data_IF_477829035450
#
_entry.id   IF_477829035450
#
_cell.length_a   1.000
_cell.length_b   1.000
_cell.length_c   1.000
_cell.angle_alpha   90.00
_cell.angle_beta   90.00
_cell.angle_gamma   90.00
#
_symmetry.space_group_name_H-M   'P 1'
#
loop_
_entity.id
_entity.type
_entity.pdbx_description
1 polymer ?
#
# COMPACT_ATOMS: atom_id res chain seq x y z
N UNK A 1 -14.28 45.19 -72.57
CA UNK A 1 -13.82 46.15 -71.24
C UNK A 1 -14.61 45.61 -70.31
N UNK A 2 -16.44 45.72 -70.21
CA UNK A 2 -16.69 45.36 -68.91
C UNK A 2 -17.54 44.60 -68.60
N UNK A 3 -17.60 43.47 -68.92
CA UNK A 3 -17.35 41.74 -68.67
C UNK A 3 -15.80 41.28 -67.85
N UNK A 4 -14.85 41.76 -67.82
CA UNK A 4 -13.70 41.78 -67.13
C UNK A 4 -13.52 42.51 -65.99
N UNK A 5 -14.04 43.85 -65.99
CA UNK A 5 -14.70 45.06 -64.95
C UNK A 5 -15.08 44.00 -63.93
N UNK A 6 -16.58 43.43 -64.49
CA UNK A 6 -17.80 42.76 -63.40
C UNK A 6 -16.87 41.12 -62.91
N UNK A 7 -15.96 40.87 -63.69
CA UNK A 7 -15.61 39.76 -62.87
C UNK A 7 -14.67 40.05 -61.46
N UNK A 8 -13.85 40.84 -61.58
CA UNK A 8 -12.67 41.90 -60.99
C UNK A 8 -13.62 42.18 -59.93
N UNK A 9 -14.66 42.53 -59.65
CA UNK A 9 -15.53 43.40 -58.76
C UNK A 9 -16.10 42.37 -57.85
N UNK A 10 -16.39 40.92 -58.62
CA UNK A 10 -17.08 39.75 -58.15
C UNK A 10 -15.92 39.13 -57.66
N UNK A 11 -14.56 39.06 -57.50
CA UNK A 11 -13.86 38.34 -56.89
C UNK A 11 -13.47 39.41 -55.86
N UNK A 12 -13.49 40.42 -56.30
CA UNK A 12 -13.05 41.01 -54.66
C UNK A 12 -14.04 41.38 -53.81
N UNK A 13 -15.41 41.18 -54.29
CA UNK A 13 -16.65 40.62 -53.07
C UNK A 13 -16.30 39.41 -52.74
N UNK A 14 -16.14 38.45 -53.46
CA UNK A 14 -16.03 37.28 -52.63
C UNK A 14 -14.96 37.22 -51.59
N UNK A 15 -13.59 37.78 -51.91
CA UNK A 15 -12.42 38.10 -51.42
C UNK A 15 -12.80 39.04 -49.69
N UNK A 16 -14.18 39.69 -50.06
CA UNK A 16 -14.02 40.36 -49.01
C UNK A 16 -14.72 39.64 -48.30
N UNK A 17 -16.31 39.22 -48.31
CA UNK A 17 -16.62 38.18 -47.83
C UNK A 17 -15.83 36.75 -47.00
N UNK A 18 -14.43 36.15 -47.98
CA UNK A 18 -14.07 35.15 -46.89
C UNK A 18 -13.48 35.90 -46.40
N UNK A 19 -12.72 37.19 -46.09
CA UNK A 19 -12.47 38.09 -44.88
C UNK A 19 -13.11 38.11 -43.83
N UNK A 20 -14.07 38.97 -44.14
CA UNK A 20 -15.35 38.95 -42.89
C UNK A 20 -15.26 37.62 -42.42
N UNK A 21 -15.34 36.06 -42.88
CA UNK A 21 -16.15 34.96 -42.53
C UNK A 21 -14.92 34.59 -41.37
N UNK A 22 -13.68 34.75 -42.33
CA UNK A 22 -12.04 34.23 -41.30
C UNK A 22 -12.04 35.13 -39.98
N UNK A 23 -12.51 36.51 -40.15
CA UNK A 23 -12.51 37.51 -38.79
C UNK A 23 -13.69 37.39 -37.99
N UNK A 24 -14.90 36.75 -38.54
CA UNK A 24 -16.01 36.00 -37.39
C UNK A 24 -15.40 35.10 -37.03
N UNK A 25 -14.95 33.99 -37.61
CA UNK A 25 -14.37 32.58 -36.83
C UNK A 25 -13.03 32.95 -35.92
N UNK A 26 -12.30 33.80 -35.94
CA UNK A 26 -11.28 34.47 -35.13
C UNK A 26 -11.96 35.16 -34.05
N UNK A 27 -12.97 35.87 -34.27
CA UNK A 27 -13.47 36.33 -33.33
C UNK A 27 -13.80 35.65 -31.93
N UNK A 28 -14.86 34.61 -32.89
CA UNK A 28 -15.44 33.49 -31.68
C UNK A 28 -14.26 32.38 -31.32
N UNK A 29 -13.92 32.38 -31.59
CA UNK A 29 -12.33 31.47 -31.09
C UNK A 29 -11.23 32.12 -29.87
N UNK A 30 -11.42 33.50 -30.41
CA UNK A 30 -10.98 34.22 -29.03
C UNK A 30 -11.96 34.57 -27.49
N UNK A 31 -13.35 34.61 -28.13
CA UNK A 31 -14.26 34.99 -27.35
C UNK A 31 -14.46 33.71 -25.95
N UNK A 32 -14.24 32.04 -27.09
CA UNK A 32 -14.23 31.08 -26.53
C UNK A 32 -13.28 31.14 -25.08
N UNK A 33 -11.92 31.29 -25.60
CA UNK A 33 -10.86 31.28 -25.05
C UNK A 33 -10.61 32.28 -23.83
N UNK A 34 -11.47 33.24 -24.01
CA UNK A 34 -11.89 34.13 -23.05
C UNK A 34 -13.00 33.53 -21.94
N UNK A 35 -13.45 33.42 -22.70
CA UNK A 35 -14.88 32.34 -21.54
C UNK A 35 -14.26 30.91 -20.90
N UNK A 36 -13.14 30.26 -21.40
CA UNK A 36 -12.36 29.27 -20.69
C UNK A 36 -11.54 30.10 -19.83
N UNK A 37 -10.67 31.13 -20.36
CA UNK A 37 -9.88 31.42 -19.07
C UNK A 37 -10.62 32.21 -17.38
N UNK A 38 -11.47 32.64 -17.93
CA UNK A 38 -12.37 32.90 -17.30
C UNK A 38 -13.18 31.66 -16.66
N UNK A 39 -13.84 31.05 -16.88
CA UNK A 39 -13.74 29.95 -16.09
C UNK A 39 -13.01 28.88 -15.62
N UNK A 40 -11.94 28.53 -15.49
CA UNK A 40 -10.55 28.73 -14.99
C UNK A 40 -10.15 29.17 -13.94
N UNK A 41 -10.62 30.57 -13.77
CA UNK A 41 -10.04 31.87 -12.76
C UNK A 41 -10.93 31.20 -11.80
N UNK A 42 -11.96 31.33 -11.78
CA UNK A 42 -13.25 31.18 -10.97
C UNK A 42 -13.04 29.53 -10.94
N UNK A 43 -12.85 28.70 -11.10
CA UNK A 43 -12.64 27.27 -10.20
C UNK A 43 -12.01 27.04 -9.79
N UNK A 44 -10.30 27.96 -9.98
CA UNK A 44 -9.40 27.70 -9.45
C UNK A 44 -9.31 28.64 -8.01
N UNK A 45 -10.24 29.38 -7.85
CA UNK A 45 -10.74 30.41 -6.97
C UNK A 45 -11.38 29.85 -6.37
N UNK A 46 -12.57 28.91 -6.44
CA UNK A 46 -13.73 28.17 -5.48
C UNK A 46 -12.46 26.98 -5.22
N UNK A 47 -11.61 26.43 -5.45
CA UNK A 47 -10.66 24.86 -4.88
C UNK A 47 -9.70 25.75 -3.86
N UNK A 48 -9.62 27.16 -4.59
CA UNK A 48 -8.30 27.90 -3.11
C UNK A 48 -9.08 28.31 -1.80
N UNK A 49 -10.91 28.79 -2.39
CA UNK A 49 -11.10 28.50 -1.06
C UNK A 49 -12.26 27.55 -0.33
N UNK A 50 -12.35 26.23 -1.11
CA UNK A 50 -12.57 25.40 -0.34
C UNK A 50 -11.49 25.24 0.46
N UNK A 51 -9.88 24.71 0.09
CA UNK A 51 -9.18 24.15 0.51
C UNK A 51 -8.88 25.22 2.05
N UNK A 52 -9.03 26.74 2.13
CA UNK A 52 -8.83 27.55 2.70
C UNK A 52 -9.97 27.15 4.14
N UNK A 53 -11.55 26.99 3.85
CA UNK A 53 -12.60 26.44 4.89
C UNK A 53 -11.98 25.29 5.60
N UNK A 54 -11.70 24.27 5.01
CA UNK A 54 -11.54 23.04 5.47
C UNK A 54 -10.06 23.26 6.26
N UNK A 55 -9.17 24.10 5.88
CA UNK A 55 -8.03 24.49 7.22
C UNK A 55 -8.58 25.23 8.30
N UNK A 56 -9.24 26.50 7.98
CA UNK A 56 -9.76 26.98 9.45
C UNK A 56 -10.51 26.12 9.94
N UNK A 57 -11.47 25.12 9.56
CA UNK A 57 -12.26 24.62 10.14
C UNK A 57 -11.32 23.52 11.20
N UNK A 58 -10.82 22.96 10.91
CA UNK A 58 -9.54 21.94 11.15
C UNK A 58 -8.90 22.82 12.36
N UNK A 59 -8.52 24.05 12.06
CA UNK A 59 -7.56 24.34 12.82
C UNK A 59 -7.88 25.49 13.89
N UNK A 60 -9.45 25.39 14.05
CA UNK A 60 -10.40 26.49 14.86
C UNK A 60 -10.35 25.88 16.00
N UNK A 61 -10.17 24.50 15.94
CA UNK A 61 -10.26 23.27 17.06
C UNK A 61 -9.00 23.75 17.73
N UNK A 62 -9.02 24.00 19.01
CA UNK A 62 -8.20 24.36 19.74
C UNK A 62 -7.30 23.01 20.93
N UNK A 63 -6.78 22.08 20.67
CA UNK A 63 -6.58 20.95 21.41
C UNK A 63 -5.02 21.63 21.94
N UNK A 64 -4.84 20.91 23.34
CA UNK A 64 -3.56 21.06 23.91
C UNK A 64 -2.61 20.10 23.77
N UNK A 65 -2.91 19.24 22.91
CA UNK A 65 -1.82 18.32 22.70
C UNK A 65 -2.90 17.35 21.24
N UNK A 66 -1.63 17.55 20.22
CA UNK A 66 -1.70 16.98 19.12
C UNK A 66 -1.93 14.94 19.01
N UNK A 67 -3.06 14.49 18.17
CA UNK A 67 -3.16 13.65 18.17
C UNK A 67 -1.97 12.69 18.65
N UNK A 68 -0.68 12.32 17.77
CA UNK A 68 0.49 11.90 17.83
C UNK A 68 1.52 12.60 18.60
N UNK A 69 0.82 13.96 19.82
CA UNK A 69 1.89 14.48 20.18
C UNK A 69 2.74 13.66 21.01
N UNK A 70 2.17 13.04 21.82
CA UNK A 70 2.53 11.89 22.62
C UNK A 70 3.26 10.34 22.45
N UNK A 71 3.66 10.29 21.54
CA UNK A 71 4.38 8.77 20.58
C UNK A 71 5.52 9.48 19.89
N UNK A 72 6.65 8.57 20.34
CA UNK A 72 7.82 8.93 19.86
C UNK A 72 8.04 8.36 17.91
N UNK A 73 8.76 9.21 17.37
CA UNK A 73 8.72 8.80 16.31
C UNK A 73 9.09 7.29 15.55
N UNK A 74 10.12 6.86 16.14
CA UNK A 74 10.43 5.65 16.35
C UNK A 74 9.36 4.70 16.84
N UNK A 75 8.63 4.89 17.85
CA UNK A 75 7.50 3.85 18.32
C UNK A 75 6.13 4.20 17.01
N UNK A 76 5.82 5.49 16.79
CA UNK A 76 5.02 5.43 15.50
C UNK A 76 5.29 4.70 14.59
N UNK A 77 6.93 4.80 13.87
CA UNK A 77 7.02 3.75 12.98
C UNK A 77 6.78 2.36 13.16
N UNK A 78 7.29 2.15 14.08
CA UNK A 78 7.55 0.46 14.34
C UNK A 78 6.27 -0.23 14.65
N UNK A 79 5.12 0.58 15.17
CA UNK A 79 3.80 0.34 15.43
C UNK A 79 3.16 0.42 14.01
N UNK A 80 2.95 1.28 13.56
CA UNK A 80 2.64 1.57 11.95
C UNK A 80 2.97 0.19 10.81
N UNK A 81 4.18 0.15 11.06
CA UNK A 81 5.05 -0.71 10.12
C UNK A 81 4.40 -2.54 10.88
N UNK A 82 4.18 -2.96 12.15
CA UNK A 82 3.54 -4.14 12.60
C UNK A 82 2.33 -4.23 12.29
N UNK A 83 1.33 -3.38 12.60
CA UNK A 83 -0.09 -3.24 12.37
C UNK A 83 -0.28 -3.03 10.88
N UNK A 84 0.45 -2.49 9.75
CA UNK A 84 0.07 -2.59 8.01
C UNK A 84 0.20 -4.01 8.19
N UNK A 85 1.56 -4.83 8.43
CA UNK A 85 1.85 -6.23 8.36
C UNK A 85 0.86 -7.14 8.90
N UNK A 86 0.41 -7.21 10.33
CA UNK A 86 -0.32 -7.90 10.71
C UNK A 86 -1.89 -7.96 10.56
N UNK A 87 -1.91 -6.47 10.40
CA UNK A 87 -3.57 -6.31 10.31
C UNK A 87 -4.29 -5.24 9.76
N UNK A 88 -3.49 -4.99 8.88
CA UNK A 88 -4.19 -4.46 7.27
C UNK A 88 -3.89 -5.13 6.08
N UNK A 89 -3.10 -5.70 5.83
CA UNK A 89 -2.02 -6.81 4.75
C UNK A 89 -3.54 -8.05 5.30
N UNK A 90 -3.13 -8.59 5.98
CA UNK A 90 -3.91 -9.89 5.71
C UNK A 90 -5.63 -9.63 5.34
N UNK A 91 -6.11 -10.57 4.68
CA UNK A 91 -7.21 -10.75 4.42
C UNK A 91 -7.53 -9.79 3.08
N UNK A 92 -7.37 -8.22 3.06
CA UNK A 92 -7.17 -7.46 2.31
C UNK A 92 -6.91 -7.74 0.92
N UNK A 93 -7.51 -7.09 -0.12
CA UNK A 93 -6.93 -7.41 -1.39
C UNK A 93 -5.68 -6.39 -1.94
N UNK A 94 -4.84 -6.43 -1.91
CA UNK A 94 -3.91 -5.44 -2.43
C UNK A 94 -3.88 -4.36 -3.48
N UNK A 95 -4.47 -5.18 -4.59
CA UNK A 95 -5.13 -4.37 -5.60
C UNK A 95 -5.85 -3.24 -5.08
N UNK A 96 -6.76 -3.42 -4.83
CA UNK A 96 -8.51 -2.53 -3.73
C UNK A 96 -8.33 -1.97 -2.40
N UNK A 97 -7.34 -2.02 -1.85
CA UNK A 97 -7.23 -1.65 -0.77
C UNK A 97 -6.53 0.45 -1.09
N UNK A 98 -7.59 0.91 -0.21
CA UNK A 98 -7.12 2.56 -0.44
C UNK A 98 -6.08 3.17 0.67
N UNK A 99 -5.66 2.18 1.14
CA UNK A 99 -4.68 2.88 2.12
C UNK A 99 -3.39 1.75 1.96
N UNK A 100 -2.52 2.96 2.43
CA UNK A 100 -0.84 2.49 2.20
C UNK A 100 -0.15 3.03 3.91
N UNK A 101 0.48 2.58 4.40
CA UNK A 101 1.01 2.24 5.40
C UNK A 101 2.45 2.76 5.30
N UNK A 102 3.07 3.09 6.74
CA UNK A 102 4.83 3.07 6.65
C UNK A 102 4.96 1.82 6.66
N UNK A 103 6.14 1.42 6.29
CA UNK A 103 7.45 2.17 5.44
C UNK A 103 7.03 2.26 3.47
N UNK A 104 5.79 1.13 3.43
CA UNK A 104 5.60 0.75 2.20
C UNK A 104 4.89 2.35 1.47
N UNK A 105 5.12 3.42 2.03
CA UNK A 105 4.00 4.74 0.80
C UNK A 105 5.21 5.38 -0.08
N UNK A 106 4.95 4.81 -1.05
CA UNK A 106 6.14 4.69 -2.59
C UNK A 106 5.58 4.79 -3.57
N UNK A 107 6.35 5.14 -4.67
CA UNK A 107 6.17 4.88 -6.13
C UNK A 107 5.50 5.51 -6.71
N UNK A 108 5.53 5.80 -8.25
CA UNK A 108 4.62 7.50 -9.16
C UNK A 108 3.70 7.92 -8.63
N UNK A 109 2.71 7.33 -8.21
CA UNK A 109 1.49 8.06 -7.48
C UNK A 109 1.67 8.92 -6.39
N UNK A 110 2.20 8.61 -5.02
CA UNK A 110 2.84 9.18 -4.07
C UNK A 110 4.07 10.24 -4.47
N UNK A 111 4.86 10.29 -5.67
CA UNK A 111 5.52 11.04 -6.12
C UNK A 111 4.68 12.53 -6.52
N UNK A 112 3.56 12.19 -7.17
CA UNK A 112 2.83 13.20 -8.23
C UNK A 112 1.50 13.73 -6.91
N UNK A 113 1.29 13.12 -5.54
CA UNK A 113 0.99 13.48 -4.85
C UNK A 113 1.61 14.73 -4.30
N UNK A 114 2.95 14.40 -3.53
CA UNK A 114 3.90 15.02 -2.76
C UNK A 114 4.00 16.70 -4.03
N UNK A 115 3.86 16.22 -5.57
CA UNK A 115 4.73 17.64 -6.34
C UNK A 115 3.44 18.39 -6.06
N UNK A 116 2.12 17.73 -5.84
CA UNK A 116 0.74 18.27 -6.24
C UNK A 116 0.26 19.46 -4.79
N UNK A 117 1.11 18.50 -3.49
CA UNK A 117 0.71 19.25 -2.28
C UNK A 117 2.17 20.01 -2.05
N UNK A 118 2.98 20.30 -2.40
CA UNK A 118 4.37 20.72 -1.83
C UNK A 118 5.11 20.16 -0.58
N UNK A 119 4.41 18.37 -0.65
CA UNK A 119 5.19 17.85 0.42
C UNK A 119 6.76 17.42 -0.06
N UNK A 120 7.50 17.49 -1.08
CA UNK A 120 8.69 16.93 -1.07
C UNK A 120 9.94 17.39 -0.27
N UNK A 121 10.20 18.85 -0.01
CA UNK A 121 10.92 19.22 1.13
C UNK A 121 10.62 19.11 2.26
N UNK A 122 9.79 18.36 2.79
CA UNK A 122 9.54 18.24 4.28
C UNK A 122 9.95 16.96 5.00
N UNK A 123 10.54 16.91 5.83
CA UNK A 123 11.68 16.03 6.77
C UNK A 123 10.18 15.09 7.82
N UNK A 124 9.21 15.36 7.03
CA UNK A 124 8.36 14.82 8.05
C UNK A 124 8.17 13.29 7.37
N UNK A 125 7.87 12.10 8.39
CA UNK A 125 7.92 10.62 7.72
C UNK A 125 6.03 10.39 7.18
N UNK A 126 5.90 9.49 6.02
CA UNK A 126 4.65 9.71 6.03
C UNK A 126 4.37 8.32 6.37
N UNK A 127 2.79 8.78 7.62
CA UNK A 127 2.33 7.38 8.31
C UNK A 127 1.15 6.75 7.56
N UNK A 128 -0.19 7.75 7.17
CA UNK A 128 -0.92 6.95 5.75
C UNK A 128 -1.13 7.42 5.16
N UNK A 129 -1.17 6.45 3.61
CA UNK A 129 -1.88 7.85 2.60
C UNK A 129 -2.87 6.99 1.96
N UNK A 130 -4.17 7.41 2.15
CA UNK A 130 -5.05 7.24 1.85
C UNK A 130 -5.62 7.64 0.37
N UNK A 131 -5.88 7.08 -0.43
CA UNK A 131 -6.26 7.30 -2.13
C UNK A 131 -7.73 6.41 -2.11
N UNK A 132 -8.67 7.72 -1.84
CA UNK A 132 -10.15 7.47 -1.82
C UNK A 132 -10.48 7.07 -3.22
N UNK A 133 -10.16 8.15 -3.80
CA UNK A 133 -10.84 8.15 -5.46
C UNK A 133 -9.62 8.96 -6.27
N UNK A 134 -9.77 9.15 -7.72
CA UNK A 134 -9.08 9.60 -8.40
C UNK A 134 -8.57 11.09 -7.75
N UNK A 135 -7.71 11.77 -7.63
CA UNK A 135 -7.27 13.34 -7.00
C UNK A 135 -8.10 13.36 -5.86
N UNK A 136 -8.65 12.38 -4.99
CA UNK A 136 -8.78 12.43 -3.74
C UNK A 136 -8.14 11.91 -2.87
N UNK A 137 -7.00 12.16 -2.07
CA UNK A 137 -5.71 11.55 -1.54
C UNK A 137 -5.47 12.47 0.09
N UNK A 138 -5.42 11.55 0.68
CA UNK A 138 -4.59 12.57 2.04
C UNK A 138 -3.68 11.73 2.94
N UNK A 139 -2.50 12.61 2.73
CA UNK A 139 -1.32 12.06 3.80
C UNK A 139 -1.24 12.57 4.81
N UNK A 140 -1.36 11.13 5.92
CA UNK A 140 -1.09 12.02 7.25
C UNK A 140 0.47 11.97 7.71
N UNK A 141 1.32 12.16 8.11
CA UNK A 141 2.18 12.24 9.33
C UNK A 141 2.18 12.93 10.40
N UNK A 142 3.13 12.37 10.74
CA UNK A 142 3.10 13.08 12.66
C UNK A 142 3.19 13.80 12.98
N UNK A 143 3.23 15.48 12.22
CA UNK A 143 3.05 16.68 12.20
C UNK A 143 1.76 17.43 11.34
N UNK A 144 1.47 16.51 10.32
CA UNK A 144 0.79 17.28 9.04
C UNK A 144 -0.12 16.07 8.54
N UNK A 145 -1.11 16.92 8.12
CA UNK A 145 -2.16 16.17 7.01
C UNK A 145 -1.89 16.91 6.03
N UNK A 146 -1.67 16.29 4.56
CA UNK A 146 -1.71 16.56 3.24
C UNK A 146 -2.88 16.17 2.82
N UNK A 147 -3.97 16.97 1.87
CA UNK A 147 -4.94 16.97 1.08
C UNK A 147 -5.22 17.13 0.05
N UNK A 148 -5.74 16.46 -1.09
CA UNK A 148 -6.48 16.81 -2.30
C UNK A 148 -7.78 16.26 -2.21
N UNK A 149 -9.22 17.51 -2.63
CA UNK A 149 -10.18 16.94 -2.85
C UNK A 149 -10.71 17.52 -4.17
N UNK A 150 -11.31 16.94 -5.22
CA UNK A 150 -11.59 17.10 -6.09
C UNK A 150 -13.00 18.23 -5.91
N UNK A 151 -13.27 19.48 -6.27
CA UNK A 151 -14.59 20.20 -6.80
C UNK A 151 -15.65 19.08 -7.03
N UNK A 152 -16.97 19.02 -6.19
CA UNK A 152 -18.17 18.48 -6.95
C UNK A 152 -18.45 18.75 -8.50
N UNK A 153 -18.41 20.39 -8.66
CA UNK A 153 -19.10 20.47 -9.94
C UNK A 153 -17.85 20.51 -10.94
N UNK A 154 -16.66 20.48 -10.87
CA UNK A 154 -15.87 20.19 -11.33
C UNK A 154 -14.63 19.39 -11.23
N UNK A 155 -14.59 18.27 -11.55
CA UNK A 155 -13.34 17.26 -10.73
C UNK A 155 -12.08 17.67 -11.26
N UNK A 156 -12.10 18.30 -12.43
CA UNK A 156 -10.80 18.78 -12.56
C UNK A 156 -9.47 19.43 -11.87
N UNK A 157 -10.41 20.56 -10.61
CA UNK A 157 -10.35 21.27 -10.11
C UNK A 157 -10.24 20.93 -8.70
N UNK A 158 -9.20 21.04 -8.04
CA UNK A 158 -9.12 20.46 -6.92
C UNK A 158 -8.25 21.30 -5.74
N UNK A 159 -9.00 21.40 -4.15
CA UNK A 159 -8.84 21.86 -3.27
C UNK A 159 -7.59 21.14 -2.44
N UNK A 160 -6.56 22.00 -2.35
CA UNK A 160 -5.03 21.11 -1.69
C UNK A 160 -5.00 22.16 -1.06
N UNK A 161 -4.65 21.28 0.47
CA UNK A 161 -3.73 22.15 1.35
C UNK A 161 -3.15 20.88 2.44
N UNK A 162 -2.65 21.61 3.59
CA UNK A 162 -2.00 21.10 4.62
C UNK A 162 -3.07 21.92 5.89
N UNK A 163 -2.78 20.70 6.78
CA UNK A 163 -2.82 21.71 8.36
C UNK A 163 -1.87 20.26 9.16
N UNK A 164 -2.09 21.76 10.34
CA UNK A 164 -0.90 21.00 11.36
C UNK A 164 -1.84 19.70 12.33
N UNK A 165 -1.01 18.46 12.51
CA UNK A 165 -1.33 17.38 13.37
C UNK A 165 -1.95 17.85 15.03
N UNK A 166 -0.90 19.41 15.20
CA UNK A 166 -1.20 19.91 16.47
C UNK A 166 -2.43 20.20 17.07
N UNK A 167 -3.22 20.86 15.67
CA UNK A 167 -4.47 20.92 15.78
C UNK A 167 -5.83 20.28 15.92
N UNK A 168 -5.36 18.69 16.23
CA UNK A 168 -6.04 17.18 15.72
C UNK A 168 -6.24 16.57 16.90
N UNK A 169 -6.92 16.59 18.05
CA UNK A 169 -7.50 15.64 19.08
C UNK A 169 -7.37 14.01 18.58
N UNK A 170 -8.47 13.87 18.10
CA UNK A 170 -8.85 12.68 17.80
C UNK A 170 -8.98 12.21 15.83
N UNK A 171 -8.69 11.18 15.34
CA UNK A 171 -9.10 10.58 14.45
C UNK A 171 -9.97 9.60 14.26
N UNK A 172 -10.78 9.14 13.56
CA UNK A 172 -12.03 8.65 13.90
C UNK A 172 -13.00 7.77 12.31
N UNK A 173 -13.20 7.09 11.98
CA UNK A 173 -14.21 6.71 10.80
C UNK A 173 -15.42 6.93 11.16
N UNK A 174 -16.45 7.81 10.68
CA UNK A 174 -17.91 7.38 10.92
C UNK A 174 -18.01 7.06 9.79
N UNK A 175 -19.06 6.13 9.77
CA UNK A 175 -20.12 5.04 8.67
C UNK A 175 -21.20 5.64 9.06
N UNK A 176 -21.84 6.35 7.44
CA UNK A 176 -23.14 7.14 7.18
C UNK A 176 -23.88 6.22 6.73
N UNK A 177 -25.04 6.31 6.47
CA UNK A 177 -26.32 5.35 5.00
C UNK A 177 -25.03 5.40 3.70
N UNK A 178 -24.54 6.63 3.45
CA UNK A 178 -24.45 6.57 1.95
C UNK A 178 -22.42 6.19 1.85
N UNK A 179 -21.91 6.52 2.96
CA UNK A 179 -20.40 7.14 3.40
C UNK A 179 -19.93 6.71 4.28
N UNK A 180 -18.50 6.57 4.17
CA UNK A 180 -17.86 6.30 5.17
C UNK A 180 -17.16 7.96 4.92
N UNK A 181 -16.57 8.11 6.40
CA UNK A 181 -16.17 9.91 6.42
C UNK A 181 -14.85 9.47 7.49
N UNK A 182 -13.52 10.06 7.04
CA UNK A 182 -12.40 10.57 7.77
C UNK A 182 -12.46 11.48 8.83
N UNK A 183 -12.57 11.90 9.58
CA UNK A 183 -12.97 12.35 10.61
C UNK A 183 -11.94 12.92 11.35
N UNK A 184 -11.77 14.41 11.65
CA UNK A 184 -10.74 15.40 12.17
C UNK A 184 -11.15 16.07 13.80
N UNK A 185 -11.30 15.21 14.46
CA UNK A 185 -12.16 15.44 15.51
C UNK A 185 -13.86 15.82 15.00
N UNK A 186 -14.43 16.57 15.21
CA UNK A 186 -15.91 16.67 14.77
C UNK A 186 -16.12 17.08 13.28
N UNK A 187 -14.82 17.02 12.44
CA UNK A 187 -14.75 17.66 11.49
C UNK A 187 -14.65 17.14 10.55
N UNK A 188 -15.31 16.36 9.06
CA UNK A 188 -15.20 15.39 8.00
C UNK A 188 -14.14 16.40 6.77
N UNK A 189 -13.06 14.79 7.06
CA UNK A 189 -11.75 15.53 6.12
C UNK A 189 -11.95 14.53 4.61
N UNK A 190 -12.49 13.86 4.53
CA UNK A 190 -12.98 13.05 3.39
C UNK A 190 -13.91 12.14 3.30
N UNK A 191 -14.86 11.97 2.71
CA UNK A 191 -15.77 10.70 2.10
C UNK A 191 -15.15 9.55 1.42
N UNK A 192 -15.35 8.41 1.95
CA UNK A 192 -15.17 7.01 0.75
C UNK A 192 -16.51 6.76 0.66
N UNK A 193 -16.54 5.96 -0.44
CA UNK A 193 -17.63 5.08 -1.11
C UNK A 193 -17.63 3.45 -0.48
N UNK A 194 -19.53 3.34 0.11
CA UNK A 194 -19.18 2.15 0.49
C UNK A 194 -19.13 1.13 -0.49
N UNK A 195 -17.60 0.50 -0.46
CA UNK A 195 -17.66 -1.07 -1.07
C UNK A 195 -16.87 -1.84 0.06
N UNK A 196 -16.80 -3.31 -0.38
CA UNK A 196 -16.60 -4.33 0.69
C UNK A 196 -15.16 -3.73 1.19
N UNK A 197 -14.17 -3.54 -0.34
CA UNK A 197 -12.91 -2.99 0.36
C UNK A 197 -12.38 -1.74 1.38
N UNK A 198 -13.39 -0.86 0.78
CA UNK A 198 -13.09 0.56 1.87
C UNK A 198 -14.09 0.34 3.16
N UNK A 199 -14.80 -0.84 3.43
CA UNK A 199 -15.61 -1.25 4.91
C UNK A 199 -14.68 -1.96 5.54
N UNK A 200 -13.68 -2.92 4.97
CA UNK A 200 -12.23 -3.35 5.44
C UNK A 200 -11.37 -2.57 6.01
N UNK A 201 -11.19 -1.73 4.99
CA UNK A 201 -10.14 -0.34 5.16
C UNK A 201 -10.72 0.66 6.16
N UNK A 202 -11.78 0.65 6.54
CA UNK A 202 -12.12 1.60 7.65
C UNK A 202 -12.37 1.13 8.83
N UNK A 203 -12.60 -0.15 9.03
CA UNK A 203 -12.80 -0.96 10.19
C UNK A 203 -11.42 -0.73 10.81
N UNK A 204 -10.62 -1.79 10.08
CA UNK A 204 -8.79 -1.45 9.98
C UNK A 204 -8.64 0.03 10.77
N UNK A 205 -8.40 0.96 9.74
CA UNK A 205 -7.83 2.46 9.99
C UNK A 205 -8.52 2.90 11.25
N UNK A 206 -9.95 2.36 11.60
CA UNK A 206 -10.36 3.01 13.11
C UNK A 206 -9.77 2.19 14.27
N UNK A 207 -9.46 0.90 14.10
CA UNK A 207 -8.64 0.39 14.98
C UNK A 207 -7.10 1.08 15.33
N UNK A 208 -6.71 1.38 14.18
CA UNK A 208 -5.60 1.67 14.06
C UNK A 208 -5.24 3.15 15.39
N UNK A 209 -6.42 3.77 14.77
CA UNK A 209 -6.63 5.26 15.28
C UNK A 209 -7.04 5.10 17.18
N UNK A 210 -7.63 3.96 17.21
CA UNK A 210 -7.80 3.89 18.64
C UNK A 210 -6.74 2.71 19.22
N UNK A 211 -5.85 3.08 18.77
CA UNK A 211 -4.11 1.84 19.43
C UNK A 211 -3.61 2.64 19.82
N UNK A 212 -3.48 4.27 18.73
CA UNK A 212 -2.80 4.83 19.01
C UNK A 212 -3.23 6.16 20.23
N UNK A 213 -4.69 6.68 20.13
CA UNK A 213 -5.15 7.24 21.18
C UNK A 213 -4.85 6.54 22.71
N UNK A 214 -4.87 4.99 22.35
CA UNK A 214 -4.89 4.08 24.29
C UNK A 214 -3.79 4.09 24.62
N UNK A 215 -3.10 4.51 23.22
CA UNK A 215 -1.08 4.16 23.69
C UNK A 215 -1.44 2.59 23.62
N UNK A 216 -2.26 2.02 23.34
CA UNK A 216 -1.97 0.43 23.04
C UNK A 216 -1.12 -0.08 22.00
N UNK A 217 -0.16 -0.37 21.75
CA UNK A 217 1.09 -0.33 21.05
C UNK A 217 1.08 -2.25 20.54
N UNK A 218 0.65 -3.11 21.12
CA UNK A 218 0.33 -4.40 21.44
C UNK A 218 -0.81 -4.87 20.57
N UNK A 219 0.67 -5.50 19.68
CA UNK A 219 -0.34 -6.14 18.76
C UNK A 219 -0.84 -8.56 19.14
N UNK A 220 -1.59 -8.52 19.59
CA UNK A 220 -2.03 -9.78 19.72
C UNK A 220 -2.22 -10.90 18.63
N UNK A 221 -1.91 -12.15 18.55
CA UNK A 221 -2.19 -13.21 17.86
C UNK A 221 -4.05 -13.16 17.91
N UNK A 222 -4.49 -13.03 19.30
CA UNK A 222 -5.82 -13.27 19.35
C UNK A 222 -6.72 -11.65 18.85
N UNK A 223 -5.91 -10.50 18.82
CA UNK A 223 -6.90 -9.97 17.98
C UNK A 223 -6.44 -9.81 16.26
N UNK A 224 -5.20 -9.96 16.12
CA UNK A 224 -5.51 -10.53 14.87
C UNK A 224 -6.14 -11.53 14.45
N UNK A 225 -6.75 -12.78 14.70
CA UNK A 225 -7.17 -13.24 14.41
C UNK A 225 -8.53 -13.00 14.73
N UNK A 226 -9.07 -12.12 15.70
CA UNK A 226 -10.17 -11.57 15.48
C UNK A 226 -10.56 -10.31 14.20
N UNK A 227 -9.40 -9.89 13.84
CA UNK A 227 -9.89 -8.92 12.78
C UNK A 227 -9.70 -9.51 11.90
N UNK A 228 -9.04 -11.08 11.47
CA UNK A 228 -8.99 -11.51 9.94
C UNK A 228 -10.63 -12.10 9.89
N UNK A 229 -10.95 -12.61 11.08
CA UNK A 229 -12.73 -13.22 11.27
C UNK A 229 -13.55 -12.24 10.54
N UNK A 230 -13.16 -10.93 10.87
CA UNK A 230 -14.09 -10.04 10.46
C UNK A 230 -14.26 -9.96 9.29
N UNK A 231 -13.16 -9.75 8.92
CA UNK A 231 -12.79 -9.36 7.25
C UNK A 231 -13.36 -10.35 6.40
N UNK A 232 -12.65 -12.15 6.45
CA UNK A 232 -13.11 -12.87 5.97
C UNK A 232 -14.37 -13.36 6.21
N UNK A 233 -15.54 -13.61 6.87
CA UNK A 233 -16.37 -13.68 7.11
C UNK A 233 -16.57 -14.95 7.71
N UNK A 234 -17.97 -15.44 8.84
CA UNK A 234 -18.28 -16.54 9.52
C UNK A 234 -18.00 -17.67 8.54
N UNK A 235 -18.79 -17.69 6.80
CA UNK A 235 -18.81 -18.66 6.18
C UNK A 235 -17.36 -19.28 5.95
N UNK A 236 -16.34 -18.76 5.43
CA UNK A 236 -15.37 -18.92 5.22
C UNK A 236 -14.38 -19.28 6.29
N UNK A 237 -14.26 -18.43 7.41
CA UNK A 237 -13.70 -18.83 8.63
C UNK A 237 -14.20 -20.02 9.50
N UNK A 238 -15.67 -20.63 9.42
CA UNK A 238 -15.76 -22.15 9.50
C UNK A 238 -15.65 -23.05 8.87
N UNK A 239 -15.02 -22.81 7.54
CA UNK A 239 -14.56 -23.41 6.90
C UNK A 239 -13.20 -23.80 6.98
N UNK A 240 -12.53 -22.79 7.38
CA UNK A 240 -11.20 -22.97 8.14
C UNK A 240 -11.05 -23.57 9.22
N UNK A 241 -11.87 -23.51 10.54
CA UNK A 241 -11.49 -23.88 11.49
C UNK A 241 -11.86 -25.72 11.66
N UNK A 242 -12.90 -26.18 10.35
CA UNK A 242 -12.56 -27.62 10.36
C UNK A 242 -11.16 -28.27 10.26
N UNK A 243 -10.35 -27.02 10.00
CA UNK A 243 -8.78 -27.32 9.16
C UNK A 243 -7.49 -27.04 10.78
N UNK A 244 -8.42 -26.20 11.16
CA UNK A 244 -7.59 -26.16 12.53
C UNK A 244 -7.31 -26.66 13.70
N UNK A 245 -6.48 -27.64 13.88
CA UNK A 245 -6.83 -29.20 14.57
C UNK A 245 -5.92 -28.81 16.46
N UNK A 246 -5.70 -27.38 16.26
CA UNK A 246 -4.85 -27.40 17.87
C UNK A 246 -6.12 -26.16 18.49
N UNK A 247 -6.72 -26.52 19.84
CA UNK A 247 -7.51 -25.77 20.33
C UNK A 247 -6.77 -23.87 20.46
N UNK A 248 -5.61 -24.20 20.64
CA UNK A 248 -5.00 -22.45 20.77
C UNK A 248 -4.46 -21.91 19.95
N UNK A 249 -5.16 -23.05 18.25
CA UNK A 249 -4.71 -22.36 16.80
C UNK A 249 -5.55 -21.26 16.55
N UNK A 250 -4.81 -19.97 16.21
CA UNK A 250 -5.47 -18.75 15.71
C UNK A 250 -4.98 -18.54 14.44
N UNK A 251 -5.98 -17.82 13.63
CA UNK A 251 -5.24 -16.62 12.29
C UNK A 251 -4.31 -15.84 12.56
N UNK A 252 -3.49 -16.12 11.94
CA UNK A 252 -2.04 -14.80 11.74
C UNK A 252 -1.91 -14.07 10.49
N UNK A 253 -2.76 -14.90 9.18
CA UNK A 253 -2.47 -14.42 8.19
C UNK A 253 -3.45 -14.97 7.41
N UNK A 254 -4.37 -14.31 6.27
CA UNK A 254 -5.17 -14.64 5.30
C UNK A 254 -4.80 -13.92 4.05
N UNK A 255 -5.00 -14.99 2.52
CA UNK A 255 -4.80 -14.17 1.19
C UNK A 255 -5.42 -15.08 0.19
N UNK A 256 -6.38 -13.96 -0.42
CA UNK A 256 -6.83 -14.60 -1.52
C UNK A 256 -6.02 -14.93 -2.72
N UNK A 257 -5.98 -16.16 -3.42
CA UNK A 257 -5.40 -16.52 -5.04
C UNK A 257 -5.87 -15.70 -5.69
N UNK A 258 -5.20 -15.60 -7.20
CA UNK A 258 -6.02 -14.58 -8.05
C UNK A 258 -6.41 -15.33 -8.96
N UNK A 259 -6.13 -16.97 -9.05
CA UNK A 259 -6.15 -17.40 -10.35
C UNK A 259 -7.47 -18.39 -10.11
N UNK A 260 -8.70 -17.48 -10.03
CA UNK A 260 -10.10 -17.99 -10.70
C UNK A 260 -10.95 -17.01 -10.88
N UNK A 261 -11.49 -16.90 -11.98
CA UNK A 261 -12.58 -16.10 -12.30
C UNK A 261 -14.09 -16.24 -11.61
N UNK A 262 -14.58 -17.13 -10.87
CA UNK A 262 -15.41 -17.64 -10.16
C UNK A 262 -15.33 -18.41 -8.57
N UNK A 263 -14.30 -18.67 -8.32
CA UNK A 263 -14.03 -19.60 -7.14
C UNK A 263 -12.75 -18.67 -6.65
N UNK A 264 -12.53 -18.09 -5.55
CA UNK A 264 -11.20 -17.50 -5.34
C UNK A 264 -10.52 -18.83 -4.15
N UNK A 265 -9.38 -19.12 -4.63
CA UNK A 265 -8.88 -20.15 -3.74
C UNK A 265 -8.13 -19.35 -2.67
N UNK A 266 -7.99 -19.79 -1.77
CA UNK A 266 -6.97 -19.01 -0.41
C UNK A 266 -5.98 -19.74 0.08
N UNK A 267 -5.29 -19.23 0.91
CA UNK A 267 -4.29 -19.63 2.20
C UNK A 267 -4.25 -19.29 2.96
N UNK A 268 -4.62 -19.63 4.33
CA UNK A 268 -4.04 -19.11 5.23
C UNK A 268 -3.06 -20.10 6.29
N UNK A 269 -2.34 -18.20 6.81
CA UNK A 269 -1.19 -19.18 7.75
C UNK A 269 -1.99 -19.31 9.51
N UNK A 270 -1.87 -19.93 10.31
CA UNK A 270 -2.11 -19.91 11.78
C UNK A 270 -0.89 -19.72 12.44
N UNK A 271 -0.64 -19.82 13.84
CA UNK A 271 0.47 -19.94 14.79
C UNK A 271 1.09 -21.08 14.49
N UNK A 272 0.62 -21.80 13.55
CA UNK A 272 0.96 -23.47 14.21
C UNK A 272 1.43 -23.98 12.09
N UNK A 273 0.74 -23.44 11.29
CA UNK A 273 0.82 -23.96 10.08
C UNK A 273 0.03 -23.24 8.85
N UNK A 274 0.31 -23.80 7.62
CA UNK A 274 -0.19 -23.03 6.40
C UNK A 274 -1.19 -23.95 5.82
N UNK A 275 -2.58 -23.59 5.69
CA UNK A 275 -3.58 -24.43 4.80
C UNK A 275 -3.88 -23.74 3.93
N UNK A 276 -3.92 -24.33 2.72
CA UNK A 276 -4.23 -24.02 1.29
C UNK A 276 -5.01 -24.74 0.82
N UNK A 277 -6.64 -23.97 0.44
CA UNK A 277 -7.52 -24.13 0.06
C UNK A 277 -7.91 -23.79 -1.86
N UNK A 278 -7.81 -24.83 -2.39
CA UNK A 278 -8.14 -24.51 -3.74
C UNK A 278 -9.87 -24.80 -4.07
N UNK A 279 -10.13 -24.49 -4.81
CA UNK A 279 -11.60 -24.36 -5.19
C UNK A 279 -11.97 -24.70 -6.35
N UNK A 280 -12.77 -25.62 -6.94
CA UNK A 280 -13.48 -25.82 -7.83
C UNK A 280 -14.37 -24.67 -8.49
N UNK A 281 -14.77 -24.58 -9.87
CA UNK A 281 -15.49 -23.29 -10.44
C UNK A 281 -17.19 -23.98 -9.88
N UNK A 282 -17.52 -22.77 -9.09
CA UNK A 282 -19.13 -23.01 -8.46
C UNK A 282 -18.35 -22.90 -6.98
N UNK A 283 -17.52 -23.44 -6.81
CA UNK A 283 -16.94 -22.41 -5.19
C UNK A 283 -16.65 -23.47 -4.49
N UNK A 284 -16.97 -25.06 -4.67
CA UNK A 284 -16.93 -26.29 -3.72
C UNK A 284 -15.14 -26.12 -4.15
N UNK A 285 -14.94 -26.87 -2.41
CA UNK A 285 -13.25 -27.21 -2.10
C UNK A 285 -13.25 -28.36 -2.67
N UNK A 286 -11.94 -28.03 -3.92
CA UNK A 286 -11.57 -29.00 -4.48
C UNK A 286 -10.39 -29.99 -4.16
N UNK A 287 -9.57 -29.30 -2.74
CA UNK A 287 -8.33 -29.75 -2.38
C UNK A 287 -8.13 -28.90 -1.47
N UNK A 288 -7.06 -29.63 0.01
CA UNK A 288 -6.69 -28.82 0.83
C UNK A 288 -5.55 -29.38 0.98
N UNK A 289 -4.63 -28.47 1.17
CA UNK A 289 -3.05 -29.27 1.73
C UNK A 289 -3.04 -28.30 3.22
N UNK A 290 -2.16 -29.01 3.75
CA UNK A 290 -1.51 -28.44 5.39
C UNK A 290 -0.62 -28.79 5.43
N UNK A 291 0.33 -27.78 5.86
CA UNK A 291 1.94 -27.74 6.07
C UNK A 291 1.69 -27.10 7.52
N UNK A 292 2.68 -28.20 8.27
CA UNK A 292 2.86 -27.31 9.74
C UNK A 292 4.29 -26.99 9.62
N UNK A 293 4.70 -26.09 10.20
CA UNK A 293 5.83 -25.29 10.21
C UNK A 293 7.47 -25.66 10.54
N UNK A 294 6.63 -27.06 11.58
CA UNK A 294 8.04 -28.14 12.33
C UNK A 294 8.34 -29.26 10.76
N UNK A 295 7.26 -29.63 9.84
CA UNK A 295 7.69 -29.82 9.02
C UNK A 295 8.34 -29.40 7.74
N UNK A 296 8.33 -28.09 7.43
CA UNK A 296 8.53 -27.32 6.62
C UNK A 296 10.11 -27.03 6.68
N UNK A 297 10.73 -27.32 5.94
CA UNK A 297 12.24 -27.51 5.48
C UNK A 297 13.18 -26.48 4.42
N UNK A 298 12.09 -25.86 3.97
CA UNK A 298 12.28 -24.35 3.46
C UNK A 298 11.13 -23.64 2.57
N UNK A 299 11.19 -22.51 2.84
CA UNK A 299 10.13 -21.43 2.58
C UNK A 299 10.86 -20.55 1.20
N UNK A 300 10.54 -20.24 0.52
CA UNK A 300 11.05 -19.30 -0.90
C UNK A 300 9.80 -18.61 -1.76
N UNK A 301 10.58 -17.25 -2.20
CA UNK A 301 9.71 -16.71 -2.96
C UNK A 301 10.07 -17.10 -4.69
N UNK A 302 9.81 -17.37 -5.77
CA UNK A 302 10.33 -17.40 -7.15
C UNK A 302 9.60 -16.24 -7.74
N UNK A 303 10.29 -15.23 -8.38
CA UNK A 303 9.61 -14.87 -9.30
C UNK A 303 9.51 -15.20 -10.75
N UNK A 304 8.11 -14.99 -11.10
CA UNK A 304 7.52 -15.60 -12.40
C UNK A 304 8.36 -14.50 -13.44
N UNK A 305 9.38 -15.43 -14.41
CA UNK A 305 10.27 -14.62 -15.45
C UNK A 305 9.40 -14.69 -16.41
N UNK A 306 8.11 -15.47 -16.86
CA UNK A 306 7.51 -15.17 -17.93
C UNK A 306 6.15 -14.50 -18.24
N UNK A 307 6.00 -13.59 -17.57
CA UNK A 307 5.04 -12.26 -17.80
C UNK A 307 5.66 -10.92 -18.55
N UNK A 308 6.71 -11.64 -19.41
CA UNK A 308 6.93 -10.09 -20.59
C UNK A 308 5.81 -10.74 -22.24
N UNK A 309 4.94 -10.52 -21.85
CA UNK A 309 3.97 -10.90 -22.91
C UNK A 309 3.91 -8.99 -22.77
N UNK A 310 3.65 -8.91 -24.70
CA UNK A 310 3.33 -7.41 -24.80
C UNK A 310 2.40 -6.46 -24.18
N UNK A 311 1.10 -6.93 -24.02
CA UNK A 311 0.23 -6.69 -22.80
C UNK A 311 0.94 -6.27 -21.80
N UNK A 312 1.59 -7.60 -21.02
CA UNK A 312 2.40 -6.72 -19.72
C UNK A 312 3.15 -5.49 -19.62
N UNK A 313 4.22 -5.10 -20.83
CA UNK A 313 4.71 -4.03 -20.54
C UNK A 313 4.12 -2.85 -20.43
N UNK A 314 3.03 -2.88 -21.19
CA UNK A 314 1.80 -1.35 -21.30
C UNK A 314 1.74 -1.58 -19.55
N UNK A 315 1.40 -2.69 -19.09
CA UNK A 315 0.76 -2.47 -17.73
C UNK A 315 1.53 -2.64 -16.70
N UNK A 316 2.72 -2.62 -16.91
CA UNK A 316 4.07 -3.01 -16.05
C UNK A 316 4.30 -1.55 -15.30
N UNK A 317 4.39 -0.59 -16.35
CA UNK A 317 4.46 0.72 -15.94
C UNK A 317 3.26 1.50 -14.95
N UNK A 318 2.14 1.10 -14.47
CA UNK A 318 0.94 1.07 -13.97
C UNK A 318 0.92 0.36 -12.71
N UNK A 319 1.99 -0.31 -12.46
CA UNK A 319 1.56 -1.52 -11.52
C UNK A 319 2.84 -1.14 -10.27
N UNK A 320 2.11 -1.14 -9.21
CA UNK A 320 3.46 -1.01 -8.06
C UNK A 320 4.25 -2.24 -7.71
N UNK A 321 5.66 -2.52 -7.52
CA UNK A 321 6.48 -3.73 -7.44
C UNK A 321 5.29 -4.38 -5.99
N UNK A 322 4.65 -4.15 -5.78
CA UNK A 322 3.90 -5.44 -4.39
C UNK A 322 2.77 -6.01 -5.42
N UNK A 323 2.25 -5.55 -6.87
CA UNK A 323 1.61 -6.04 -7.69
C UNK A 323 1.95 -7.12 -8.89
N UNK A 324 3.76 -7.32 -8.51
CA UNK A 324 3.89 -8.36 -8.90
C UNK A 324 3.69 -10.02 -8.82
N UNK A 325 3.52 -10.84 -9.44
CA UNK A 325 2.97 -11.75 -9.31
C UNK A 325 4.18 -13.31 -9.08
N UNK A 326 4.36 -14.01 -8.18
CA UNK A 326 5.26 -14.90 -8.10
C UNK A 326 4.64 -16.23 -7.64
N UNK A 327 5.36 -17.31 -7.31
CA UNK A 327 5.05 -18.71 -6.80
C UNK A 327 5.62 -18.36 -5.45
N UNK A 328 4.87 -19.50 -4.25
CA UNK A 328 5.93 -19.29 -3.31
C UNK A 328 6.10 -21.04 -3.46
N UNK A 329 7.27 -21.10 -2.83
CA UNK A 329 7.67 -22.53 -2.78
C UNK A 329 7.76 -22.90 -1.34
N UNK A 330 7.04 -24.05 -0.94
CA UNK A 330 7.36 -24.98 0.49
C UNK A 330 7.45 -26.14 0.16
N UNK A 331 8.96 -26.47 0.67
CA UNK A 331 9.56 -28.06 0.97
C UNK A 331 9.45 -29.16 2.07
N UNK A 332 8.76 -29.89 2.05
CA UNK A 332 8.39 -30.41 3.36
C UNK A 332 9.03 -32.36 2.82
N UNK A 333 9.65 -32.80 4.03
CA UNK A 333 10.29 -34.22 3.85
C UNK A 333 11.07 -34.49 2.38
N UNK A 334 11.34 -33.72 1.40
CA UNK A 334 11.71 -33.85 0.30
C UNK A 334 11.15 -33.59 -0.81
N UNK A 335 9.29 -33.39 -0.30
CA UNK A 335 9.06 -32.76 -1.48
C UNK A 335 8.90 -31.40 -1.28
N UNK A 336 8.66 -30.88 -3.12
CA UNK A 336 8.29 -29.43 -3.36
C UNK A 336 6.89 -29.11 -3.40
N UNK A 337 5.79 -28.46 -2.92
CA UNK A 337 4.98 -27.66 -3.26
C UNK A 337 4.80 -26.37 -3.81
N UNK A 338 4.28 -25.80 -4.98
CA UNK A 338 4.12 -24.50 -5.41
C UNK A 338 2.74 -24.28 -5.39
N UNK A 339 3.02 -22.69 -5.13
CA UNK A 339 1.59 -22.24 -5.18
C UNK A 339 2.04 -20.95 -5.88
N UNK A 340 0.99 -21.35 -7.00
CA UNK A 340 1.08 -20.08 -8.46
C UNK A 340 0.52 -19.18 -8.08
N UNK A 341 0.87 -17.91 -9.02
CA UNK A 341 0.12 -17.00 -8.83
C UNK A 341 0.01 -15.94 -7.76
N UNK A 342 0.99 -15.57 -6.69
CA UNK A 342 0.34 -15.17 -6.09
C UNK A 342 0.81 -13.18 -6.31
N UNK A 343 0.31 -12.75 -5.42
CA UNK A 343 1.14 -11.31 -5.22
C UNK A 343 2.41 -11.20 -3.93
N UNK A 344 3.29 -10.97 -5.37
CA UNK A 344 5.08 -11.14 -4.03
C UNK A 344 4.83 -10.60 -2.85
N UNK A 345 3.96 -9.69 -2.33
CA UNK A 345 3.80 -9.55 -1.17
C UNK A 345 3.35 -10.06 -0.16
N UNK A 346 2.08 -10.45 -0.32
CA UNK A 346 1.68 -11.81 0.29
C UNK A 346 2.38 -13.05 0.30
N UNK A 347 3.16 -13.43 -0.78
CA UNK A 347 4.38 -14.79 -0.49
C UNK A 347 5.32 -13.95 0.69
N UNK A 348 6.04 -13.16 0.49
CA UNK A 348 6.92 -12.37 1.34
C UNK A 348 6.37 -12.74 2.60
N UNK A 349 5.29 -12.33 2.63
CA UNK A 349 4.57 -12.38 3.98
C UNK A 349 4.61 -13.39 4.68
N UNK A 350 3.77 -14.45 4.12
CA UNK A 350 4.11 -16.03 4.16
C UNK A 350 5.33 -16.56 4.59
N UNK A 351 6.33 -15.79 3.93
CA UNK A 351 7.45 -16.65 4.68
C UNK A 351 7.93 -16.33 5.58
N UNK A 352 7.40 -15.00 6.30
CA UNK A 352 8.08 -14.39 6.95
C UNK A 352 7.38 -15.00 8.24
N UNK A 353 5.66 -15.13 8.13
CA UNK A 353 5.34 -15.84 9.01
C UNK A 353 5.59 -17.12 9.74
N UNK A 354 6.27 -18.08 8.82
CA UNK A 354 6.56 -19.18 8.76
C UNK A 354 7.86 -19.39 9.30
N UNK A 355 8.63 -18.06 8.87
CA UNK A 355 10.22 -18.26 10.03
C UNK A 355 10.10 -17.43 11.30
N UNK A 356 8.93 -16.87 11.14
CA UNK A 356 8.54 -16.00 12.76
C UNK A 356 8.15 -17.56 13.94
N UNK A 357 7.25 -18.28 13.22
CA UNK A 357 6.67 -19.26 14.02
C UNK A 357 7.49 -20.45 14.40
N UNK A 358 8.04 -20.49 13.18
CA UNK A 358 9.22 -22.00 13.06
C UNK A 358 10.69 -21.71 13.99
N UNK A 359 10.95 -20.09 14.42
CA UNK A 359 12.14 -20.24 15.67
C UNK A 359 10.96 -20.12 16.62
N UNK A 360 9.75 -19.80 17.20
CA UNK A 360 9.20 -19.65 18.26
C UNK A 360 9.38 -21.49 18.92
N UNK A 361 8.47 -22.10 17.93
CA UNK A 361 8.53 -23.51 18.10
C UNK A 361 9.88 -24.64 18.26
N UNK A 362 11.11 -23.97 17.41
CA UNK A 362 12.17 -24.70 17.74
C UNK A 362 12.52 -23.96 19.38
N UNK A 363 12.83 -22.77 19.88
CA UNK A 363 12.77 -21.80 20.98
C UNK A 363 12.06 -23.01 22.00
N UNK A 364 11.04 -22.96 21.88
CA UNK A 364 10.07 -24.02 22.68
C UNK A 364 10.15 -25.39 23.05
N UNK A 365 10.58 -26.25 21.85
CA UNK A 365 10.92 -27.51 22.05
C UNK A 365 13.05 -27.78 22.89
N UNK A 366 13.68 -26.69 22.77
CA UNK A 366 15.00 -26.77 23.34
C UNK A 366 14.65 -27.35 25.06
N UNK A 367 15.07 -27.92 25.34
CA UNK A 367 14.91 -28.73 26.68
C UNK A 367 15.41 -27.13 27.55
N UNK A 368 15.61 -26.54 29.05
CA UNK A 368 15.86 -25.60 29.35
C UNK A 368 17.39 -25.86 29.44
N UNK A 369 17.79 -25.57 28.85
CA UNK A 369 19.57 -25.87 29.17
C UNK A 369 19.97 -24.67 29.64
N UNK A 370 20.39 -25.01 30.94
CA UNK A 370 20.89 -23.88 31.98
C UNK A 370 22.00 -22.97 31.37
N UNK A 371 22.14 -22.28 31.07
CA UNK A 371 23.18 -21.21 30.19
C UNK A 371 24.27 -21.11 31.06
N UNK A 372 25.66 -22.52 30.65
CA UNK A 372 26.25 -22.06 30.70
C UNK A 372 27.16 -20.70 29.46
N UNK A 373 27.31 -19.85 29.99
CA UNK A 373 27.65 -18.90 28.90
C UNK A 373 28.90 -19.54 27.87
N UNK A 374 28.75 -20.21 27.13
CA UNK A 374 29.57 -20.76 26.24
C UNK A 374 29.60 -19.69 25.37
N UNK A 375 31.08 -19.19 25.05
CA UNK A 375 31.14 -17.80 24.03
C UNK A 375 30.92 -18.36 22.63
N UNK A 376 30.22 -17.37 22.10
CA UNK A 376 29.62 -17.79 20.38
C UNK A 376 30.56 -18.82 19.70
N UNK A 377 30.87 -19.56 18.85
CA UNK A 377 31.90 -20.00 17.87
C UNK A 377 32.28 -19.03 17.23
N UNK A 378 33.44 -18.82 17.04
CA UNK A 378 34.19 -18.02 16.23
C UNK A 378 34.03 -18.89 15.25
N UNK A 379 33.63 -18.06 14.28
CA UNK A 379 33.00 -18.61 12.77
C UNK A 379 34.64 -18.82 11.81
N UNK A 380 35.16 -20.01 11.53
CA UNK A 380 35.90 -20.51 11.00
C UNK A 380 36.91 -19.10 10.24
N UNK A 381 37.84 -18.99 10.57
CA UNK A 381 38.48 -17.83 9.45
C UNK A 381 38.72 -18.24 8.42
N UNK A 382 38.91 -19.08 7.98
CA UNK A 382 39.22 -19.83 6.32
C UNK A 382 37.85 -19.83 5.97
N UNK A 383 36.38 -20.26 6.88
CA UNK A 383 35.46 -20.24 5.71
C UNK A 383 35.09 -18.56 5.42
N UNK A 384 35.11 -17.60 6.41
CA UNK A 384 35.39 -16.04 6.49
C UNK A 384 35.99 -16.04 5.06
N UNK A 385 37.04 -16.29 4.84
CA UNK A 385 37.81 -15.96 3.12
C UNK A 385 37.14 -16.35 2.22
N UNK A 386 36.55 -17.56 2.49
CA UNK A 386 35.81 -18.68 0.95
C UNK A 386 34.54 -17.01 0.70
N UNK A 387 33.84 -16.81 1.69
CA UNK A 387 32.66 -16.23 1.56
C UNK A 387 33.32 -15.04 0.44
N UNK A 388 34.39 -14.24 1.37
CA UNK A 388 34.94 -13.02 0.81
C UNK A 388 35.24 -12.74 -0.54
N UNK A 389 36.08 -14.39 -1.11
CA UNK A 389 36.36 -14.66 -2.52
C UNK A 389 35.45 -14.71 -3.44
N UNK A 390 33.79 -15.47 -2.87
CA UNK A 390 32.65 -15.61 -3.65
C UNK A 390 32.49 -14.17 -3.81
N UNK A 391 32.05 -12.80 -3.54
CA UNK A 391 31.98 -11.69 -2.81
C UNK A 391 33.46 -11.07 -4.07
N UNK A 392 33.79 -11.03 -3.86
CA UNK A 392 35.08 -10.36 -4.66
C UNK A 392 34.41 -11.30 -6.14
N UNK A 393 34.26 -12.28 -6.53
CA UNK A 393 33.78 -12.87 -7.86
C UNK A 393 33.08 -12.72 -8.58
N UNK A 394 31.44 -11.89 -7.49
CA UNK A 394 30.46 -11.47 -7.71
C UNK A 394 30.50 -10.03 -7.89
N UNK A 395 31.74 -9.46 -8.13
CA UNK A 395 31.76 -7.52 -7.96
C UNK A 395 31.21 -6.86 -7.42
N UNK A 396 31.18 -7.78 -6.00
CA UNK A 396 30.59 -7.12 -4.84
C UNK A 396 31.24 -6.20 -4.39
N UNK A 397 32.70 -6.47 -4.04
CA UNK A 397 33.98 -6.43 -3.42
C UNK A 397 35.17 -6.10 -4.56
N UNK A 398 35.69 -5.09 -4.34
CA UNK A 398 37.13 -4.85 -5.14
C UNK A 398 38.07 -5.68 -4.62
N UNK A 399 38.98 -5.90 -5.23
CA UNK A 399 40.07 -6.79 -4.98
C UNK A 399 40.88 -6.47 -3.78
N UNK A 400 40.83 -4.91 -3.93
CA UNK A 400 41.66 -4.02 -2.56
C UNK A 400 40.99 -4.19 -1.40
N UNK A 401 39.73 -4.24 -1.40
CA UNK A 401 39.27 -4.70 -0.64
C UNK A 401 39.03 -5.81 0.41
N UNK A 402 38.81 -7.13 -0.79
CA UNK A 402 39.67 -8.39 -0.26
C UNK A 402 40.27 -8.79 0.21
N UNK A 403 41.66 -8.16 -0.13
CA UNK A 403 43.14 -8.35 0.32
C UNK A 403 43.75 -7.55 1.07
N UNK A 404 42.65 -6.52 1.67
CA UNK A 404 42.77 -6.01 3.21
C UNK A 404 41.74 -7.01 4.34
N UNK A 405 40.61 -7.61 3.69
CA UNK A 405 39.89 -8.10 4.84
C UNK A 405 40.30 -9.66 4.86
N UNK A 406 40.97 -10.12 3.67
CA UNK A 406 41.29 -11.11 4.17
C UNK A 406 42.99 -11.21 5.22
N UNK A 407 43.72 -10.33 4.52
CA UNK A 407 45.26 -10.16 5.87
C UNK A 407 44.90 -9.56 7.37
N UNK A 408 43.52 -9.23 7.52
CA UNK A 408 43.19 -8.81 8.91
C UNK A 408 42.38 -10.18 9.04
N UNK A 409 41.93 -10.61 8.48
CA UNK A 409 41.35 -11.95 9.08
C UNK A 409 42.54 -13.34 9.20
N UNK A 410 43.40 -13.63 8.32
CA UNK A 410 44.77 -14.18 8.94
C UNK A 410 45.37 -14.09 9.73
N UNK A 411 45.35 -12.37 10.61
CA UNK A 411 46.31 -12.15 11.41
C UNK A 411 45.65 -12.32 12.67
N UNK A 412 44.20 -12.75 12.58
CA UNK A 412 43.75 -14.00 14.11
C UNK A 412 43.46 -14.98 13.83
N UNK A 413 44.46 -15.99 13.05
CA UNK A 413 44.86 -17.17 12.92
C UNK A 413 46.00 -17.41 13.84
#
# INVERSE_FOLDING_TARGET
>A
MAFFDKLKDAANAAKEKAQAAADAVKAKQEQKKAEQEAYHAEMSEKAAQRALEIMETIQSTSCSNGFFSQVSDEELQNFTKEFYDKILMPANSVSQSKITMYPYITGKKFTKFCELVGCYSTAETPIIHLIAEKKKEILITKESIYFTLPLEEDNKYVAKGKVSCAHVASFSIEKTESAYRLMCDENPLATLPITKATSEDCITLNNYFSCIANKDFTITDEEVDRLIREKIGEKVYTEVKKYMVYDDELLVYFAWGLDSLSAKDYFVCTNKQVIMVNREMGGATANIKQFYYEDITSASVLQNSNNSSLTGYLLETALTAAMQTCDLVLSVAGATTRINTLYKVEAERVVAVYHHYRKAAKTASAPAQVVMQQAAPQADPLEQIKKLAEMKNLGILSAEEFEQKKAELLSKI
#
